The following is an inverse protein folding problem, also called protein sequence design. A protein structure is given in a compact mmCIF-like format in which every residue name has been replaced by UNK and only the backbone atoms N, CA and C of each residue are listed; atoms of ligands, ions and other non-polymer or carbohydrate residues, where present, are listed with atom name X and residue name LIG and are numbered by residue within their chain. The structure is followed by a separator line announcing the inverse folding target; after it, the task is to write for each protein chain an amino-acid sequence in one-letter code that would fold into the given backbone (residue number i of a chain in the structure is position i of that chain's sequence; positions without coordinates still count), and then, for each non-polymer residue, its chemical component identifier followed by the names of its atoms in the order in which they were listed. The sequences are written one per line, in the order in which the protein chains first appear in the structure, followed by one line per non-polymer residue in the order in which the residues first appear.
data_IF_691623602966
#
_entry.id   IF_691623602966
#
_cell.length_a   1.000
_cell.length_b   1.000
_cell.length_c   1.000
_cell.angle_alpha   90.00
_cell.angle_beta   90.00
_cell.angle_gamma   90.00
#
_symmetry.space_group_name_H-M   'P 1'
#
loop_
_entity.id
_entity.type
_entity.pdbx_description
1 polymer ?
#
# COMPACT_ATOMS: atom_id res chain seq x y z
N UNK A 1 12.94 9.62 26.50
CA UNK A 1 12.86 11.13 26.22
C UNK A 1 13.16 11.42 25.25
N UNK A 2 14.83 11.61 25.11
CA UNK A 2 15.27 12.37 24.07
C UNK A 2 16.47 11.54 23.28
N UNK A 3 16.16 10.57 22.85
CA UNK A 3 16.17 9.71 22.04
C UNK A 3 14.80 9.83 21.08
N UNK A 4 14.23 10.11 21.15
CA UNK A 4 12.89 10.71 20.21
C UNK A 4 13.23 11.71 19.45
N UNK A 5 14.07 12.55 19.84
CA UNK A 5 14.31 13.71 19.28
C UNK A 5 15.45 14.29 17.82
N UNK A 6 16.55 12.44 17.98
CA UNK A 6 17.59 12.60 17.37
C UNK A 6 16.71 11.97 15.67
N UNK A 7 15.79 11.45 15.96
CA UNK A 7 15.18 10.57 14.34
C UNK A 7 14.26 11.46 14.17
N UNK A 8 13.77 12.55 14.38
CA UNK A 8 12.73 13.34 14.23
C UNK A 8 13.03 14.12 13.15
N UNK A 9 14.33 14.60 13.06
CA UNK A 9 14.57 15.08 11.92
C UNK A 9 14.61 14.56 10.78
N UNK A 10 15.58 13.03 10.56
CA UNK A 10 15.35 11.89 9.44
C UNK A 10 13.81 11.61 8.85
N UNK A 11 12.45 12.00 9.62
CA UNK A 11 11.39 11.26 9.69
C UNK A 11 11.17 12.95 8.78
N UNK A 12 10.85 14.14 9.37
CA UNK A 12 10.88 15.29 8.55
C UNK A 12 11.22 15.45 7.05
N UNK A 13 12.63 15.02 7.47
CA UNK A 13 13.27 14.89 6.19
C UNK A 13 12.66 13.65 4.86
N UNK A 14 12.27 12.54 5.45
CA UNK A 14 12.11 11.44 4.67
C UNK A 14 10.56 11.97 4.37
N UNK A 15 9.65 12.74 4.85
CA UNK A 15 8.22 13.07 4.70
C UNK A 15 7.75 14.29 3.38
N UNK A 16 8.76 15.16 4.22
CA UNK A 16 8.63 16.34 3.02
C UNK A 16 8.89 16.32 1.45
N UNK A 17 10.48 15.08 1.30
CA UNK A 17 10.76 15.38 0.35
C UNK A 17 10.21 14.37 -0.10
N UNK A 18 9.36 13.06 0.24
CA UNK A 18 8.46 12.35 -0.59
C UNK A 18 7.24 12.60 -0.79
N UNK A 19 6.81 13.62 -0.23
CA UNK A 19 5.68 14.58 -0.17
C UNK A 19 5.87 15.70 -2.06
N UNK A 20 7.14 16.26 -1.51
CA UNK A 20 7.30 17.03 -2.63
C UNK A 20 7.97 16.11 -3.60
N UNK A 21 8.27 15.20 -3.72
CA UNK A 21 8.95 14.25 -4.94
C UNK A 21 7.69 13.85 -6.02
N UNK A 22 6.42 13.67 -4.75
CA UNK A 22 5.21 12.46 -5.54
C UNK A 22 4.55 14.26 -5.88
N UNK A 23 4.83 15.04 -5.29
CA UNK A 23 4.17 16.24 -6.00
C UNK A 23 5.16 16.74 -7.49
N UNK A 24 6.20 16.87 -7.09
CA UNK A 24 6.70 17.03 -8.92
C UNK A 24 5.93 15.80 -9.56
N UNK A 25 6.42 14.81 -9.24
CA UNK A 25 5.56 13.58 -10.21
C UNK A 25 4.63 14.19 -11.12
N UNK A 26 4.03 15.19 -10.82
CA UNK A 26 2.34 15.68 -11.38
C UNK A 26 2.58 16.88 -12.08
N UNK A 27 3.31 17.58 -11.47
CA UNK A 27 3.88 18.94 -12.44
C UNK A 27 4.69 18.54 -13.59
N UNK A 28 5.38 17.78 -14.19
CA UNK A 28 6.42 17.01 -14.71
C UNK A 28 5.90 16.73 -16.16
N UNK A 29 6.30 17.24 -17.29
CA UNK A 29 5.69 17.20 -18.80
C UNK A 29 6.58 15.88 -19.19
N UNK A 30 7.75 15.54 -18.91
CA UNK A 30 8.59 14.87 -19.45
C UNK A 30 8.18 13.31 -18.59
N UNK A 31 8.16 12.33 -19.75
CA UNK A 31 8.60 11.35 -18.92
C UNK A 31 9.69 10.69 -18.35
N UNK A 32 10.71 11.51 -18.88
CA UNK A 32 11.99 10.80 -18.08
C UNK A 32 11.89 11.89 -16.84
N UNK A 33 11.39 13.27 -16.77
CA UNK A 33 11.13 13.67 -15.32
C UNK A 33 10.60 12.89 -14.94
N UNK A 34 9.75 12.50 -15.16
CA UNK A 34 8.34 11.72 -13.72
C UNK A 34 9.43 10.37 -13.41
N UNK A 35 10.06 10.00 -14.40
CA UNK A 35 10.97 8.69 -13.82
C UNK A 35 12.11 9.17 -12.52
N UNK A 36 12.57 10.90 -12.92
CA UNK A 36 13.47 10.87 -12.25
C UNK A 36 13.05 11.36 -10.64
N UNK A 37 11.61 11.86 -10.64
CA UNK A 37 10.89 11.94 -9.30
C UNK A 37 10.18 10.96 -8.69
N UNK A 38 10.17 9.69 -9.34
CA UNK A 38 10.00 8.46 -8.80
C UNK A 38 10.76 8.00 -8.40
N UNK A 39 12.38 7.81 -8.55
CA UNK A 39 13.08 7.51 -8.06
C UNK A 39 13.59 8.13 -6.95
N UNK A 40 13.88 9.71 -7.12
CA UNK A 40 13.75 10.34 -5.99
C UNK A 40 13.29 10.39 -4.70
N UNK A 41 11.86 9.90 -4.98
CA UNK A 41 10.64 9.96 -3.69
C UNK A 41 11.52 8.17 -3.37
N UNK A 42 11.28 7.34 -4.28
CA UNK A 42 12.20 5.94 -3.61
C UNK A 42 13.08 6.01 -2.91
N UNK A 43 14.00 7.02 -2.82
CA UNK A 43 15.31 7.30 -2.28
C UNK A 43 14.90 8.03 -1.13
N UNK A 44 13.96 8.93 -1.07
CA UNK A 44 13.74 9.42 0.08
C UNK A 44 13.14 8.96 1.41
N UNK A 45 12.52 7.85 0.88
CA UNK A 45 11.61 7.19 1.75
C UNK A 45 12.23 5.80 2.82
N UNK A 46 13.77 5.66 1.93
CA UNK A 46 15.14 4.66 3.01
C UNK A 46 15.29 5.59 3.82
N UNK A 47 15.57 6.69 4.45
CA UNK A 47 15.79 6.67 5.99
C UNK A 47 14.84 7.00 6.77
N UNK A 48 13.97 6.57 6.59
CA UNK A 48 12.54 6.24 7.70
C UNK A 48 12.30 4.79 8.07
N UNK A 49 13.23 3.89 7.30
CA UNK A 49 13.77 2.48 8.30
C UNK A 49 14.29 2.53 9.16
N UNK A 50 14.92 3.68 9.43
CA UNK A 50 16.20 3.78 11.00
C UNK A 50 15.26 4.34 11.86
N UNK A 51 14.04 4.28 11.67
CA UNK A 51 13.32 5.49 12.64
C UNK A 51 12.91 4.71 13.76
N UNK A 52 12.87 3.01 13.26
CA UNK A 52 12.20 2.10 14.32
C UNK A 52 13.31 1.62 15.63
N UNK A 53 12.87 2.12 16.32
CA UNK A 53 13.75 1.42 17.98
C UNK A 53 13.09 0.05 18.19
N UNK A 54 14.47 -0.73 18.27
CA UNK A 54 13.97 -2.06 18.64
C UNK A 54 14.54 -3.34 17.52
N UNK A 55 15.34 -2.82 16.68
CA UNK A 55 15.35 -3.98 15.53
C UNK A 55 17.02 -4.89 15.17
N UNK A 56 16.63 -5.93 15.38
CA UNK A 56 17.42 -6.77 14.89
C UNK A 56 18.21 -6.00 13.55
N UNK A 57 19.29 -6.10 13.99
CA UNK A 57 20.07 -5.11 12.61
C UNK A 57 20.37 -5.83 11.44
N UNK A 58 20.40 -7.37 11.20
CA UNK A 58 20.26 -8.09 10.34
C UNK A 58 19.13 -8.25 9.65
N UNK A 59 18.21 -8.45 10.15
CA UNK A 59 16.41 -8.20 9.57
C UNK A 59 16.53 -6.63 8.87
N UNK A 60 16.77 -5.81 9.51
CA UNK A 60 16.95 -4.10 8.92
C UNK A 60 17.58 -4.07 7.75
N UNK A 61 18.90 -4.34 8.10
CA UNK A 61 19.62 -4.57 6.08
C UNK A 61 19.21 -5.29 5.48
N UNK A 62 18.57 -6.77 5.72
CA UNK A 62 18.26 -7.64 4.87
C UNK A 62 17.06 -6.98 4.48
N UNK A 63 16.00 -6.15 4.62
CA UNK A 63 14.56 -5.59 4.17
C UNK A 63 15.33 -4.37 3.38
N UNK A 64 15.97 -3.42 3.81
CA UNK A 64 16.43 -2.40 3.01
C UNK A 64 17.10 -2.48 2.02
N UNK A 65 17.95 -3.87 2.34
CA UNK A 65 18.29 -4.11 0.88
C UNK A 65 17.49 -4.89 -0.22
N UNK A 66 16.81 -5.35 0.46
CA UNK A 66 15.45 -6.13 -0.62
C UNK A 66 14.84 -4.91 -1.01
N UNK A 67 14.18 -3.81 -0.42
CA UNK A 67 13.65 -2.34 -1.09
C UNK A 67 14.27 -1.76 -1.90
N UNK A 68 15.78 -1.90 -1.86
CA UNK A 68 17.28 -0.99 -2.59
C UNK A 68 17.01 -1.91 -4.06
N UNK A 69 16.99 -3.51 -4.13
CA UNK A 69 17.12 -4.02 -5.30
C UNK A 69 15.78 -3.79 -5.69
N UNK A 70 14.77 -4.12 -5.41
CA UNK A 70 13.58 -4.30 -6.10
C UNK A 70 12.82 -2.75 -6.72
N UNK A 71 12.66 -1.98 -6.25
CA UNK A 71 13.12 -0.35 -6.11
C UNK A 71 14.58 -0.10 -7.74
N UNK A 72 15.79 -0.34 -7.56
CA UNK A 72 16.44 -0.36 -8.85
C UNK A 72 15.87 -1.41 -9.68
N UNK A 73 15.52 -2.45 -9.89
CA UNK A 73 15.27 -3.24 -10.98
C UNK A 73 14.27 -2.49 -11.76
N UNK A 74 12.81 -2.21 -10.51
CA UNK A 74 11.69 -1.14 -11.52
C UNK A 74 12.41 -0.22 -12.03
N UNK A 75 13.57 0.60 -11.67
CA UNK A 75 14.07 1.68 -12.51
C UNK A 75 14.38 1.56 -13.50
N UNK A 76 15.15 0.15 -13.81
CA UNK A 76 15.74 -0.07 -15.22
C UNK A 76 14.60 -0.86 -15.95
N UNK A 77 13.66 -1.26 -15.76
CA UNK A 77 12.65 -1.64 -16.60
C UNK A 77 11.43 -0.67 -16.88
N UNK A 78 11.59 0.28 -16.12
CA UNK A 78 10.81 1.70 -16.41
C UNK A 78 11.60 2.37 -17.35
N UNK A 79 12.87 2.81 -17.66
CA UNK A 79 13.70 3.41 -18.39
C UNK A 79 14.23 2.74 -19.60
N UNK A 80 14.45 1.06 -19.81
CA UNK A 80 14.39 0.66 -20.68
C UNK A 80 12.85 0.15 -21.56
N UNK A 81 12.06 0.65 -20.77
CA UNK A 81 10.64 0.39 -21.70
C UNK A 81 10.51 2.37 -22.40
N UNK A 82 10.50 3.06 -21.80
CA UNK A 82 10.71 4.36 -22.17
C UNK A 82 11.29 4.74 -23.05
N UNK A 83 12.78 4.39 -23.12
CA UNK A 83 13.93 4.51 -24.35
C UNK A 83 13.65 3.25 -25.64
N UNK A 84 13.11 2.20 -25.85
CA UNK A 84 13.11 1.09 -26.42
C UNK A 84 11.54 1.15 -26.87
N UNK A 85 10.89 1.57 -28.23
CA UNK A 85 9.87 1.30 -28.39
C UNK A 85 9.12 -0.19 -28.17
N UNK A 86 9.71 -1.38 -28.54
CA UNK A 86 9.45 -2.57 -28.59
C UNK A 86 9.66 -3.34 -27.42
N UNK A 87 10.03 -2.47 -26.00
CA UNK A 87 9.95 -2.99 -25.01
C UNK A 87 9.00 -2.43 -24.00
N UNK A 88 8.06 -1.81 -24.36
CA UNK A 88 7.02 -1.13 -24.06
C UNK A 88 6.12 -1.80 -22.34
N UNK A 89 5.98 -3.46 -22.64
CA UNK A 89 5.30 -3.98 -21.34
C UNK A 89 6.16 -3.95 -20.30
N UNK A 90 7.80 -3.69 -20.52
CA UNK A 90 8.48 -3.08 -19.37
C UNK A 90 7.91 -2.16 -18.41
N UNK A 91 6.92 -1.05 -19.29
CA UNK A 91 6.80 -0.13 -18.27
C UNK A 91 5.68 -0.59 -17.44
N UNK A 92 4.61 -1.79 -17.66
CA UNK A 92 3.72 -2.27 -16.96
C UNK A 92 4.85 -3.06 -15.89
N UNK A 93 5.85 -4.12 -16.33
CA UNK A 93 6.39 -4.98 -15.33
C UNK A 93 7.43 -3.93 -14.14
N UNK A 94 7.74 -2.36 -14.32
CA UNK A 94 8.47 -2.03 -13.81
C UNK A 94 7.66 -1.32 -12.63
N UNK A 95 6.11 -0.90 -12.97
CA UNK A 95 5.52 -0.80 -12.73
C UNK A 95 4.67 -1.55 -11.11
N UNK A 96 4.31 -3.21 -11.81
CA UNK A 96 4.10 -4.22 -11.11
C UNK A 96 5.10 -4.45 -10.10
N UNK A 97 6.36 -4.46 -10.52
CA UNK A 97 7.67 -4.80 -9.33
C UNK A 97 7.90 -3.50 -8.54
N UNK A 98 7.42 -1.99 -8.70
CA UNK A 98 7.73 -1.12 -7.84
C UNK A 98 6.49 -0.99 -6.66
N UNK A 99 5.20 -1.50 -7.14
CA UNK A 99 4.31 -1.23 -6.48
C UNK A 99 3.89 -2.88 -5.77
N UNK A 100 4.75 -3.68 -6.27
CA UNK A 100 4.75 -5.22 -5.30
C UNK A 100 3.68 -5.62 -6.27
N UNK A 101 2.89 -5.55 -6.79
CA UNK A 101 1.68 -6.55 -7.27
C UNK A 101 2.04 -7.79 -7.61
N UNK A 102 1.52 -9.12 -8.09
CA UNK A 102 1.23 -10.24 -8.33
C UNK A 102 2.41 -10.04 -9.15
N UNK A 103 3.37 -11.01 -9.42
CA UNK A 103 4.18 -12.16 -8.50
C UNK A 103 5.03 -11.63 -7.53
N UNK A 104 5.42 -10.19 -7.94
CA UNK A 104 6.23 -9.57 -6.93
C UNK A 104 6.00 -8.97 -5.67
N UNK A 105 4.62 -9.74 -4.69
CA UNK A 105 4.51 -9.23 -3.67
C UNK A 105 5.53 -9.42 -2.20
N UNK A 106 6.33 -10.63 -2.42
CA UNK A 106 6.65 -11.13 -1.41
C UNK A 106 7.48 -10.31 -0.63
N UNK A 107 8.27 -8.90 -1.76
CA UNK A 107 9.71 -7.97 -1.03
C UNK A 107 8.51 -7.05 -0.19
N UNK A 108 7.41 -6.62 -0.44
CA UNK A 108 6.29 -5.65 -0.11
C UNK A 108 6.67 -6.17 1.54
N UNK A 109 6.05 -7.37 2.07
CA UNK A 109 5.92 -8.30 3.18
C UNK A 109 6.88 -8.51 4.34
N UNK A 110 8.31 -8.50 3.05
CA UNK A 110 9.39 -8.31 4.23
C UNK A 110 9.91 -7.29 4.51
N UNK A 111 9.39 -6.07 3.99
CA UNK A 111 10.09 -4.64 3.81
C UNK A 111 8.47 -4.20 5.08
N UNK A 112 7.57 -4.63 5.05
CA UNK A 112 6.72 -4.35 6.14
C UNK A 112 6.80 -4.63 7.43
N UNK A 113 7.12 -5.78 7.48
CA UNK A 113 7.67 -6.74 8.74
C UNK A 113 8.05 -5.93 9.95
N UNK A 114 9.45 -5.47 9.06
CA UNK A 114 10.62 -4.76 9.68
C UNK A 114 10.46 -3.20 9.98
N UNK A 115 9.76 -2.81 8.99
CA UNK A 115 9.56 -0.95 8.51
C UNK A 115 8.97 -0.88 9.61
N UNK A 116 9.51 1.17 9.96
CA UNK A 116 8.83 1.73 10.72
C UNK A 116 7.03 1.81 10.23
N UNK A 117 6.15 2.13 11.09
CA UNK A 117 4.99 2.65 11.03
C UNK A 117 5.24 4.00 9.85
N UNK A 118 5.99 5.10 9.95
CA UNK A 118 6.45 6.24 9.05
C UNK A 118 6.60 5.55 7.45
N UNK A 119 7.97 4.56 7.48
CA UNK A 119 8.05 4.41 6.42
C UNK A 119 6.33 3.44 5.53
N UNK A 120 6.28 2.85 6.81
CA UNK A 120 4.84 1.99 5.80
C UNK A 120 3.69 2.99 5.44
N UNK A 121 3.55 4.15 6.44
CA UNK A 121 3.25 5.50 5.83
C UNK A 121 3.42 6.04 4.40
N UNK A 122 4.77 5.97 4.41
CA UNK A 122 5.33 6.22 2.89
C UNK A 122 5.14 5.49 1.44
N UNK A 123 5.21 4.17 2.14
CA UNK A 123 5.37 3.42 1.42
C UNK A 123 3.59 3.39 0.54
N UNK A 124 3.16 3.05 1.38
CA UNK A 124 1.89 2.23 1.44
C UNK A 124 0.50 3.29 0.88
N UNK A 125 0.65 5.37 1.33
CA UNK A 125 0.25 5.74 0.93
C UNK A 125 0.65 6.94 0.03
N UNK A 126 1.58 7.31 0.36
CA UNK A 126 2.50 8.25 -0.79
C UNK A 126 2.65 8.04 -1.86
N UNK A 127 3.33 6.89 -1.98
CA UNK A 127 4.32 6.54 -3.61
C UNK A 127 2.79 5.72 -4.60
N UNK A 128 0.95 6.00 -3.71
CA UNK A 128 0.29 5.43 -4.70
C UNK A 128 -0.01 6.48 -5.57
N UNK A 129 0.45 7.86 -5.60
CA UNK A 129 -0.05 8.93 -6.30
C UNK A 129 0.84 8.79 -7.24
N UNK A 130 1.71 8.74 -7.30
CA UNK A 130 2.14 8.21 -9.22
C UNK A 130 1.63 7.19 -10.01
N UNK A 131 0.33 5.77 -8.63
CA UNK A 131 0.14 5.26 -9.90
C UNK A 131 -1.31 6.08 -10.51
N UNK A 132 -1.54 7.32 -10.46
CA UNK A 132 -2.92 7.74 -10.84
C UNK A 132 -2.63 8.35 -12.50
N UNK A 133 -0.99 8.25 -12.47
CA UNK A 133 -0.69 8.47 -13.60
C UNK A 133 -0.02 7.58 -14.63
N UNK A 134 -0.04 6.34 -14.41
CA UNK A 134 0.03 5.13 -14.88
C UNK A 134 -1.25 4.77 -16.34
N UNK A 135 -2.78 5.10 -16.21
CA UNK A 135 -3.20 5.11 -17.69
C UNK A 135 -2.61 5.93 -18.23
N UNK A 136 -1.95 7.23 -18.00
CA UNK A 136 -1.18 8.11 -19.14
C UNK A 136 0.15 7.33 -19.74
N UNK A 137 0.52 6.78 -18.83
CA UNK A 137 2.15 6.07 -19.35
C UNK A 137 2.22 4.95 -20.13
N UNK A 138 0.72 4.10 -19.57
CA UNK A 138 0.46 2.80 -20.19
C UNK A 138 -0.59 3.35 -21.12
N UNK A 139 0.20 3.11 -22.67
CA UNK A 139 -1.41 3.35 -23.38
C UNK A 139 -2.40 1.96 -23.76
N UNK A 140 -3.41 2.28 -24.40
CA UNK A 140 -4.39 1.28 -23.98
C UNK A 140 -3.79 0.16 -25.11
N UNK A 141 -3.40 -0.55 -25.00
CA UNK A 141 -2.72 -1.76 -25.58
C UNK A 141 -2.24 -2.73 -24.46
N UNK A 142 -2.82 -3.78 -24.69
CA UNK A 142 -2.65 -4.91 -23.30
C UNK A 142 -3.45 -4.61 -22.21
N UNK A 143 -4.21 -3.90 -21.73
CA UNK A 143 -5.15 -3.54 -20.96
C UNK A 143 -5.70 -5.40 -20.28
N UNK A 144 -5.91 -6.38 -21.11
CA UNK A 144 -6.10 -7.21 -20.83
C UNK A 144 -4.75 -8.09 -19.51
N UNK A 145 -3.56 -7.90 -20.29
CA UNK A 145 -2.63 -8.24 -18.74
C UNK A 145 -2.65 -7.56 -17.82
N UNK A 146 -2.67 -6.13 -17.47
CA UNK A 146 -3.37 -5.52 -16.41
C UNK A 146 -4.40 -5.95 -15.50
N UNK A 147 -5.11 -5.91 -16.41
CA UNK A 147 -6.92 -7.13 -15.53
C UNK A 147 -5.89 -8.26 -14.98
N UNK A 148 -5.83 -8.68 -15.86
CA UNK A 148 -5.26 -10.26 -15.22
C UNK A 148 -4.37 -10.28 -13.94
N UNK A 149 -3.45 -9.36 -14.19
CA UNK A 149 -2.73 -9.41 -12.76
C UNK A 149 -3.41 -8.72 -11.54
N UNK A 150 -4.46 -7.67 -11.87
CA UNK A 150 -4.88 -7.01 -11.15
C UNK A 150 -5.87 -8.47 -10.45
N UNK A 151 -6.28 -8.76 -11.10
CA UNK A 151 -7.35 -10.24 -10.68
C UNK A 151 -6.35 -11.12 -9.74
N UNK A 152 -5.34 -11.57 -10.13
CA UNK A 152 -4.63 -12.62 -9.04
C UNK A 152 -4.17 -11.91 -8.21
N UNK A 153 -4.02 -10.14 -7.89
CA UNK A 153 -3.11 -9.91 -6.74
C UNK A 153 -4.39 -9.78 -5.93
N UNK A 154 -5.47 -9.22 -6.05
CA UNK A 154 -6.63 -9.47 -5.26
C UNK A 154 -7.27 -10.65 -4.98
N UNK A 155 -7.30 -12.00 -5.90
CA UNK A 155 -7.67 -13.15 -5.73
C UNK A 155 -6.45 -13.48 -4.23
N UNK A 156 -5.38 -13.21 -4.52
CA UNK A 156 -3.99 -13.68 -3.83
C UNK A 156 -3.89 -13.03 -2.36
N UNK A 157 -4.04 -11.68 -2.51
CA UNK A 157 -4.65 -11.09 -1.25
C UNK A 157 -5.67 -11.75 -0.35
N UNK A 158 -6.81 -12.59 -1.07
CA UNK A 158 -7.91 -12.94 -0.39
C UNK A 158 -7.11 -14.22 0.23
N UNK A 159 -6.67 -14.85 -0.20
CA UNK A 159 -6.10 -16.15 0.47
C UNK A 159 -4.81 -15.65 1.56
N UNK A 160 -4.51 -14.92 1.59
CA UNK A 160 -3.36 -14.70 2.06
C UNK A 160 -3.38 -14.24 3.49
N UNK A 161 -4.73 -13.15 3.57
CA UNK A 161 -5.56 -12.88 4.67
C UNK A 161 -5.95 -13.84 5.68
N UNK A 162 -5.91 -15.12 5.23
CA UNK A 162 -6.14 -16.14 6.01
C UNK A 162 -5.07 -16.56 6.78
N UNK A 163 -3.87 -16.66 5.79
CA UNK A 163 -2.63 -17.58 5.55
C UNK A 163 -1.41 -16.48 6.74
N UNK A 164 -1.54 -15.72 6.22
CA UNK A 164 -0.19 -14.67 6.43
C UNK A 164 -0.95 -13.26 7.60
N UNK A 165 -1.30 -13.20 8.37
CA UNK A 165 -1.95 -12.08 9.20
C UNK A 165 -1.32 -12.00 10.60
N UNK A 166 -0.57 -12.48 10.88
CA UNK A 166 -0.14 -12.99 12.30
C UNK A 166 0.62 -11.62 13.33
N UNK A 167 0.18 -10.29 12.08
CA UNK A 167 0.62 -8.30 12.92
C UNK A 167 -0.01 -7.92 11.78
N UNK A 168 -0.15 -6.83 12.35
CA UNK A 168 -0.59 -5.65 12.07
C UNK A 168 -0.36 -5.39 11.01
N UNK A 169 0.83 -5.24 10.63
CA UNK A 169 1.91 -4.70 9.33
C UNK A 169 1.38 -5.72 8.33
N UNK A 170 1.23 -6.37 8.86
CA UNK A 170 0.57 -7.72 7.77
C UNK A 170 -0.61 -7.45 6.96
N UNK A 171 -1.28 -7.43 7.92
CA UNK A 171 -3.11 -6.88 7.96
C UNK A 171 -2.67 -5.78 7.15
N UNK A 172 -1.98 -4.21 7.34
CA UNK A 172 -1.84 -3.17 6.46
C UNK A 172 -1.46 -3.72 5.53
N UNK A 173 -0.96 -4.55 5.15
CA UNK A 173 -0.16 -4.76 4.02
C UNK A 173 -1.01 -5.32 2.91
N UNK A 174 -1.32 -6.47 3.25
CA UNK A 174 -2.99 -6.76 2.28
C UNK A 174 -3.72 -5.74 1.91
N UNK A 175 -4.60 -4.88 2.63
CA UNK A 175 -5.13 -3.59 2.76
C UNK A 175 -4.13 -2.66 1.57
N UNK A 176 -3.19 -2.45 1.84
CA UNK A 176 -2.49 -1.44 0.82
C UNK A 176 -2.26 -2.27 -0.74
N UNK A 177 -1.93 -3.19 -0.33
CA UNK A 177 -1.91 -4.35 -2.26
C UNK A 177 -2.96 -3.93 -2.76
N UNK A 178 -4.39 -4.69 -1.98
CA UNK A 178 -5.45 -4.94 -2.96
C UNK A 178 -5.88 -3.57 -3.10
N UNK A 179 -5.53 -2.69 -2.87
CA UNK A 179 -5.93 -1.38 -3.15
C UNK A 179 -5.14 -0.52 -4.42
N UNK A 180 -3.60 -0.69 -3.84
CA UNK A 180 -3.37 -0.19 -5.30
C UNK A 180 -3.78 -1.19 -6.73
N UNK A 181 -4.17 -2.46 -6.43
CA UNK A 181 -4.36 -3.29 -7.87
C UNK A 181 -6.24 -2.60 -7.66
N UNK A 182 -6.88 -2.18 -7.27
CA UNK A 182 -8.15 -1.96 -7.74
C UNK A 182 -7.84 -0.62 -7.56
N UNK A 183 -7.01 0.83 -7.55
CA UNK A 183 -6.26 2.33 -8.91
C UNK A 183 -6.08 1.61 -9.03
N UNK A 184 -5.24 1.04 -9.84
CA UNK A 184 -4.95 0.54 -11.26
C UNK A 184 -5.98 0.59 -12.29
N UNK A 185 -7.11 -1.31 -11.56
CA UNK A 185 -7.86 -0.74 -12.63
C UNK A 185 -8.95 -0.03 -12.58
N UNK A 186 -9.26 1.32 -11.84
CA UNK A 186 -9.91 2.09 -11.62
C UNK A 186 -9.28 3.49 -12.71
N UNK A 187 -8.09 3.42 -12.45
CA UNK A 187 -7.52 4.54 -13.63
C UNK A 187 -7.58 4.14 -15.12
N UNK A 188 -7.55 3.25 -15.64
CA UNK A 188 -8.00 2.74 -16.75
C UNK A 188 -9.51 2.79 -17.66
N UNK A 189 -10.58 2.83 -16.30
CA UNK A 189 -11.96 2.31 -16.56
C UNK A 189 -12.86 3.90 -16.21
N UNK A 190 -11.88 4.48 -15.37
CA UNK A 190 -12.97 5.69 -14.59
C UNK A 190 -12.37 6.85 -15.06
N UNK A 191 -13.46 8.22 -14.48
CA UNK A 191 -12.96 9.13 -14.75
C UNK A 191 -12.12 9.98 -13.81
N UNK A 192 -10.91 10.50 -14.40
CA UNK A 192 -9.51 11.22 -13.41
C UNK A 192 -10.41 11.83 -12.65
N UNK A 193 -11.63 12.41 -11.99
CA UNK A 193 -12.52 13.00 -10.99
C UNK A 193 -12.12 11.87 -9.90
N UNK A 194 -12.79 10.39 -10.35
CA UNK A 194 -13.31 9.61 -9.08
C UNK A 194 -11.86 9.10 -8.82
N UNK A 195 -10.95 8.71 -9.75
CA UNK A 195 -9.74 8.08 -9.47
C UNK A 195 -8.55 9.36 -8.04
N UNK A 196 -9.18 10.63 -8.18
CA UNK A 196 -8.38 11.36 -7.40
C UNK A 196 -9.50 11.49 -6.05
N UNK A 197 -10.20 11.24 -6.48
CA UNK A 197 -11.31 10.88 -5.06
C UNK A 197 -10.79 9.92 -4.54
N UNK A 198 -10.75 8.31 -4.80
CA UNK A 198 -10.49 7.52 -4.33
C UNK A 198 -8.97 7.42 -3.38
N UNK A 199 -7.96 7.82 -4.37
CA UNK A 199 -6.91 8.05 -3.45
C UNK A 199 -7.07 9.55 -2.13
N UNK A 200 -7.15 10.65 -2.71
CA UNK A 200 -7.80 11.53 -1.58
C UNK A 200 -7.98 10.44 -0.14
N UNK A 201 -9.40 10.22 -0.42
CA UNK A 201 -10.06 9.29 0.88
C UNK A 201 -9.35 8.38 1.72
N UNK A 202 -8.66 7.71 0.74
CA UNK A 202 -7.32 6.92 1.39
C UNK A 202 -6.10 7.01 1.79
N UNK A 203 -5.88 8.53 1.59
CA UNK A 203 -4.74 9.20 2.07
C UNK A 203 -5.03 9.44 3.53
N UNK A 204 -6.64 10.21 3.72
CA UNK A 204 -6.65 10.26 5.27
C UNK A 204 -6.84 9.21 5.51
N UNK A 205 -7.64 8.26 5.49
CA UNK A 205 -8.34 7.00 5.96
C UNK A 205 -6.82 6.52 6.70
N UNK A 206 -5.68 6.44 5.50
CA UNK A 206 -4.44 5.63 5.97
C UNK A 206 -3.35 6.46 6.35
N UNK A 207 -3.64 7.73 6.68
CA UNK A 207 -3.49 8.71 8.62
C UNK A 207 -3.69 8.50 9.28
N UNK A 208 -4.89 8.15 9.45
CA UNK A 208 -5.56 8.16 11.03
C UNK A 208 -5.34 6.28 11.30
N UNK A 209 -5.43 5.45 10.16
CA UNK A 209 -5.30 3.93 10.21
C UNK A 209 -3.76 4.30 10.81
N UNK A 210 -2.72 4.22 10.50
CA UNK A 210 -1.31 4.01 10.57
C UNK A 210 -0.78 4.70 12.18
N UNK A 211 -1.59 5.71 11.90
CA UNK A 211 -1.64 6.24 13.60
C UNK A 211 -2.41 5.67 14.86
N UNK A 212 -3.33 5.51 14.32
CA UNK A 212 -4.21 4.30 15.25
C UNK A 212 -3.05 3.03 14.84
N UNK A 213 -2.70 2.41 14.27
CA UNK A 213 -1.66 1.31 14.44
C UNK A 213 -0.28 1.17 15.54
N UNK A 214 0.66 2.60 15.30
CA UNK A 214 1.71 3.09 15.84
C UNK A 214 1.34 3.42 17.20
N UNK A 215 -0.20 3.60 17.81
CA UNK A 215 -0.45 3.59 19.11
C UNK A 215 -0.61 2.35 19.69
N UNK A 216 -1.31 1.41 19.09
CA UNK A 216 -2.04 0.18 19.48
C UNK A 216 -0.21 -0.77 19.58
N UNK A 217 0.84 -0.80 18.20
CA UNK A 217 1.23 -1.45 18.91
C UNK A 217 2.55 -1.07 19.75
N UNK A 218 2.43 -0.15 20.39
CA UNK A 218 3.39 0.00 22.10
C UNK A 218 2.56 -0.07 23.05
N UNK A 219 0.91 -0.57 22.85
CA UNK A 219 0.35 -1.15 23.68
C UNK A 219 0.09 -2.40 24.47
N UNK A 220 0.60 -3.04 25.37
CA UNK A 220 0.30 -3.87 25.46
C UNK A 220 -1.46 -4.15 26.32
N UNK A 221 -2.29 -3.20 26.79
CA UNK A 221 -3.41 -3.08 27.36
C UNK A 221 -4.55 -2.35 26.32
N UNK A 222 -5.53 -2.75 25.60
CA UNK A 222 -6.09 -2.43 24.80
C UNK A 222 -7.26 -2.14 25.59
N UNK A 223 -7.70 -0.40 25.96
CA UNK A 223 -8.42 -0.29 26.78
C UNK A 223 -10.02 0.20 25.60
N UNK A 224 -11.33 -0.10 26.04
CA UNK A 224 -12.32 -0.09 25.50
C UNK A 224 -12.45 1.28 24.18
N UNK A 225 -11.97 2.34 24.68
CA UNK A 225 -12.46 3.33 23.67
C UNK A 225 -11.00 3.11 22.41
N UNK A 226 -9.93 2.26 22.27
CA UNK A 226 -9.63 1.79 21.32
C UNK A 226 -9.76 0.90 20.17
N UNK A 227 -10.84 -0.31 20.71
CA UNK A 227 -11.71 -0.47 20.17
C UNK A 227 -12.73 -0.37 19.32
N UNK A 228 -13.13 1.51 20.01
CA UNK A 228 -14.68 1.80 19.04
C UNK A 228 -13.79 2.19 17.86
N UNK A 229 -12.47 3.30 18.40
CA UNK A 229 -11.72 3.25 16.77
C UNK A 229 -11.30 2.13 16.20
N UNK A 230 -10.90 1.13 16.55
CA UNK A 230 -11.11 0.26 15.16
C UNK A 230 -12.31 0.09 15.19
N UNK A 231 -13.21 -0.25 15.41
CA UNK A 231 -14.77 -0.08 14.71
C UNK A 231 -14.86 0.59 13.71
N UNK A 232 -14.39 2.14 14.35
CA UNK A 232 -15.06 2.94 13.09
C UNK A 232 -13.55 3.10 12.03
N UNK A 233 -12.57 2.37 11.88
CA UNK A 233 -11.48 2.86 11.04
C UNK A 233 -10.92 1.70 10.38
N UNK A 234 -11.17 0.38 10.73
CA UNK A 234 -10.88 -0.49 10.17
C UNK A 234 -12.07 -1.56 9.64
N UNK A 235 -13.53 -1.73 10.55
CA UNK A 235 -14.41 -2.32 10.48
C UNK A 235 -15.87 -1.68 9.45
N UNK A 236 -15.85 -2.50 8.43
CA UNK A 236 -17.10 -1.35 7.29
C UNK A 236 -18.46 -1.79 8.54
N UNK A 237 -18.69 -0.56 9.58
CA UNK A 237 -20.11 -0.32 9.82
C UNK A 237 -20.71 0.67 8.93
N UNK A 238 -21.69 1.24 9.25
CA UNK A 238 -22.79 2.27 8.36
C UNK A 238 -22.01 3.66 8.17
N UNK A 239 -21.35 3.65 9.50
CA UNK A 239 -21.12 5.07 9.08
C UNK A 239 -18.97 5.23 9.46
N UNK A 240 -18.71 4.09 9.12
CA UNK A 240 -17.32 3.91 9.01
C UNK A 240 -16.72 4.34 7.89
N UNK A 241 -15.43 4.93 8.06
CA UNK A 241 -14.31 5.13 6.78
C UNK A 241 -14.03 4.39 5.66
N UNK A 242 -13.82 2.68 6.19
CA UNK A 242 -13.90 2.04 5.25
C UNK A 242 -14.91 1.56 4.60
N UNK A 243 -16.22 1.87 5.06
CA UNK A 243 -17.35 1.82 4.03
C UNK A 243 -17.47 2.64 2.98
N UNK A 244 -17.20 3.93 3.14
CA UNK A 244 -17.22 5.02 1.85
C UNK A 244 -15.65 4.79 0.87
N UNK A 245 -14.81 4.26 1.56
CA UNK A 245 -14.30 3.91 0.64
C UNK A 245 -14.10 2.81 -0.82
N UNK A 246 -14.84 1.63 0.13
CA UNK A 246 -15.20 0.39 -0.70
C UNK A 246 -16.13 0.89 -1.17
N UNK A 247 -17.30 1.51 -1.04
CA UNK A 247 -17.87 2.21 -2.04
C UNK A 247 -17.61 2.60 -3.48
N UNK A 248 -16.60 3.49 -2.66
CA UNK A 248 -16.08 4.38 -4.02
C UNK A 248 -15.22 3.96 -4.68
N UNK A 249 -14.41 2.57 -4.31
CA UNK A 249 -13.70 1.85 -5.16
C UNK A 249 -14.84 1.08 -5.85
N UNK A 250 -15.80 0.18 -5.56
CA UNK A 250 -16.62 -0.39 -6.85
C UNK A 250 -17.39 0.58 -7.48
N UNK A 251 -17.84 2.04 -7.27
CA UNK A 251 -18.32 2.64 -8.73
C UNK A 251 -16.56 3.25 -9.00
N UNK A 252 -15.91 3.33 -9.06
CA UNK A 252 -14.53 3.38 -9.96
C UNK A 252 -14.44 2.35 -10.72
N UNK A 253 -14.32 0.71 -10.49
CA UNK A 253 -14.44 -0.52 -10.90
C UNK A 253 -15.83 -1.18 -11.67
N UNK A 254 -16.64 -0.25 -11.79
CA UNK A 254 -18.49 -1.12 -12.27
C UNK A 254 -17.95 -0.98 -13.74
N UNK A 255 -17.11 -0.53 -14.47
CA UNK A 255 -17.21 -0.43 -16.01
C UNK A 255 -16.39 -1.44 -16.60
N UNK A 256 -15.09 -1.98 -14.91
CA UNK A 256 -14.25 -2.87 -15.92
C UNK A 256 -14.41 -4.17 -16.40
N UNK A 257 -14.58 -5.09 -15.46
CA UNK A 257 -15.06 -6.65 -16.09
C UNK A 257 -16.00 -6.98 -14.82
N UNK A 258 -16.94 -8.20 -14.82
CA UNK A 258 -17.52 -8.79 -13.49
C UNK A 258 -16.73 -9.47 -13.19
N UNK A 259 -15.30 -10.08 -13.64
CA UNK A 259 -14.80 -10.97 -12.47
C UNK A 259 -13.68 -10.12 -11.90
N UNK A 260 -13.05 -8.85 -12.11
CA UNK A 260 -12.88 -8.11 -10.98
C UNK A 260 -14.02 -7.40 -9.75
N UNK A 261 -14.73 -7.60 -10.34
CA UNK A 261 -15.94 -7.17 -9.33
C UNK A 261 -16.10 -8.33 -8.26
N UNK A 262 -15.99 -9.37 -8.65
CA UNK A 262 -16.50 -10.64 -7.78
C UNK A 262 -15.24 -10.88 -6.95
N UNK A 263 -14.06 -10.94 -7.82
CA UNK A 263 -12.96 -11.32 -6.78
C UNK A 263 -12.79 -10.07 -5.66
N UNK A 264 -12.73 -8.82 -6.03
CA UNK A 264 -12.92 -7.79 -4.61
C UNK A 264 -14.18 -8.18 -3.93
N UNK A 265 -15.22 -8.57 -4.54
CA UNK A 265 -16.27 -9.18 -3.23
C UNK A 265 -16.04 -9.81 -2.59
N UNK A 266 -15.27 -11.14 -3.24
CA UNK A 266 -14.38 -12.10 -2.41
C UNK A 266 -13.52 -11.69 -1.30
N UNK A 267 -12.97 -10.74 -1.99
CA UNK A 267 -11.65 -9.87 -0.73
C UNK A 267 -12.45 -9.62 -0.19
N UNK A 268 -13.02 -8.68 -0.15
CA UNK A 268 -13.89 -7.05 0.72
C UNK A 268 -14.59 -8.36 1.98
N UNK A 269 -15.26 -9.42 1.46
CA UNK A 269 -16.00 -10.10 2.42
C UNK A 269 -14.73 -11.06 3.47
N UNK A 270 -13.46 -11.55 2.95
CA UNK A 270 -12.72 -11.83 3.58
C UNK A 270 -11.76 -11.60 4.71
N UNK A 271 -11.66 -9.90 3.87
CA UNK A 271 -10.65 -9.00 5.18
C UNK A 271 -11.75 -8.52 6.30
N UNK A 272 -12.85 -8.17 5.60
CA UNK A 272 -13.81 -7.72 7.15
C UNK A 272 -14.23 -9.20 8.20
N UNK A 273 -14.70 -10.05 7.33
CA UNK A 273 -14.60 -11.46 8.55
C UNK A 273 -13.45 -11.49 9.15
N UNK A 274 -12.26 -11.22 9.02
CA UNK A 274 -11.03 -11.59 9.24
C UNK A 274 -10.68 -10.72 10.34
N UNK A 275 -11.10 -9.08 9.98
CA UNK A 275 -11.21 -8.05 11.28
C UNK A 275 -12.15 -8.14 12.12
N UNK A 276 -13.74 -8.79 11.74
CA UNK A 276 -14.30 -9.13 12.65
C UNK A 276 -13.79 -9.86 13.68
N UNK A 277 -13.23 -11.11 13.16
CA UNK A 277 -12.63 -12.36 13.97
C UNK A 277 -11.58 -11.64 14.94
N UNK A 278 -10.54 -10.50 14.55
CA UNK A 278 -9.51 -10.69 15.07
C UNK A 278 -9.68 -9.42 16.27
N UNK A 279 -11.27 -8.33 16.14
CA UNK A 279 -11.95 -7.39 16.72
C UNK A 279 -12.36 -8.28 18.33
N UNK A 280 -13.17 -9.57 17.85
CA UNK A 280 -13.12 -10.58 19.18
C UNK A 280 -11.96 -10.87 19.51
N UNK A 281 -11.33 -11.51 19.07
CA UNK A 281 -10.26 -12.40 19.72
C UNK A 281 -9.28 -10.97 20.92
N UNK A 282 -8.99 -9.74 20.21
CA UNK A 282 -7.93 -9.11 21.01
C UNK A 282 -8.90 -8.59 21.79
N UNK A 283 -10.39 -7.71 21.95
CA UNK A 283 -11.00 -7.12 23.12
C UNK A 283 -11.94 -7.97 23.53
N UNK A 284 -12.32 -9.01 23.30
CA UNK A 284 -13.19 -9.45 24.50
C UNK A 284 -13.60 -11.03 24.52
N UNK A 285 -12.30 -11.70 23.53
CA UNK A 285 -12.12 -13.49 24.25
C UNK A 285 -10.79 -13.77 24.45
N UNK A 286 -10.04 -13.99 25.88
CA UNK A 286 -8.86 -14.57 26.27
C UNK A 286 -8.95 -16.05 25.41
N UNK A 287 -9.23 -16.25 24.37
CA UNK A 287 -9.16 -17.53 23.94
C UNK A 287 -8.20 -16.88 22.49
N UNK A 288 -6.80 -17.08 22.95
CA UNK A 288 -5.51 -17.17 21.98
C UNK A 288 -5.62 -18.24 21.19
N UNK A 289 -6.59 -17.80 20.20
CA UNK A 289 -6.15 -18.62 19.15
C UNK A 289 -4.77 -18.76 18.52
N UNK A 290 -3.95 -19.48 18.84
CA UNK A 290 -2.20 -19.83 19.02
C UNK A 290 -2.23 -19.39 16.88
N UNK A 291 -2.27 -18.52 17.03
CA UNK A 291 -1.92 -17.77 15.62
C UNK A 291 -0.67 -17.11 15.89
N UNK A 292 0.08 -16.79 16.93
CA UNK A 292 1.02 -16.26 17.12
C UNK A 292 1.94 -16.70 18.12
N UNK A 293 2.99 -18.13 17.45
CA UNK A 293 4.38 -18.01 18.21
C UNK A 293 5.35 -17.69 17.35
#
# INVERSE_FOLDING_TARGET
MFVRVFYFDVVVFSFVFSMLFCFLCCVVDSLFGFWVFLELCGLAIVPSFFCGLGLNFYNLYSSVLSYIIMSGLSSVLLISGLLVSSLYYFIFFGFVVKFGLFPFMLWVYRVFSVGSWVFIFLLSVVMKLPVLFFCFLYQTSGLGLVLVDCWLSIFVCSCLVWLFSLSLEYIWCHISLSSVSTLVVACFYSETRTCFFIYWYYFFWGLCSIVYFAVVSDLTDLKGYYFWLFCFLLLVTPLSMPLIYKISVCVGIFYSSIYILLVWVVYSFSEQFFLFKLGGDYFYSSVFNCWVE
#
